data_IF_382294685519
#
_entry.id   IF_382294685519
#
_cell.length_a   1.000
_cell.length_b   1.000
_cell.length_c   1.000
_cell.angle_alpha   90.00
_cell.angle_beta   90.00
_cell.angle_gamma   90.00
#
_symmetry.space_group_name_H-M   'P 1'
#
loop_
_entity.id
_entity.type
_entity.pdbx_description
1 polymer ?
#
# COMPACT_ATOMS: atom_id res chain seq x y z
N UNK A 1 -33.28 17.84 39.52
CA UNK A 1 -32.92 16.33 39.09
C UNK A 1 -32.88 16.11 37.53
N UNK A 2 -34.49 16.61 36.78
CA UNK A 2 -34.31 16.31 35.92
C UNK A 2 -33.30 17.12 34.54
N UNK A 3 -33.53 18.16 34.98
CA UNK A 3 -32.38 19.20 34.03
C UNK A 3 -31.13 18.55 33.79
N UNK A 4 -30.30 18.20 34.79
CA UNK A 4 -29.26 17.51 35.22
C UNK A 4 -28.97 16.28 34.24
N UNK A 5 -30.21 15.34 34.28
CA UNK A 5 -30.33 14.21 33.00
C UNK A 5 -30.43 14.53 31.46
N UNK A 6 -31.10 15.49 31.78
CA UNK A 6 -31.01 16.21 30.28
C UNK A 6 -29.75 16.38 29.11
N UNK A 7 -29.16 17.29 30.46
CA UNK A 7 -28.09 17.83 30.02
C UNK A 7 -26.72 17.27 29.62
N UNK A 8 -26.75 15.78 30.34
CA UNK A 8 -25.80 15.00 30.42
C UNK A 8 -26.54 14.01 29.19
N UNK A 9 -27.37 13.63 29.19
CA UNK A 9 -28.03 13.00 28.05
C UNK A 9 -27.61 13.67 26.76
N UNK A 10 -27.53 14.97 26.72
CA UNK A 10 -27.26 16.14 25.61
C UNK A 10 -25.70 15.93 24.87
N UNK A 11 -25.20 15.83 26.21
CA UNK A 11 -23.38 15.72 25.76
C UNK A 11 -22.93 14.66 25.00
N UNK A 12 -23.68 13.26 25.64
CA UNK A 12 -23.54 11.83 25.75
C UNK A 12 -23.70 11.91 24.00
N UNK A 13 -25.02 12.21 23.35
CA UNK A 13 -25.41 12.33 21.92
C UNK A 13 -24.88 13.20 21.18
N UNK A 14 -23.74 14.20 21.54
CA UNK A 14 -23.32 15.03 20.66
C UNK A 14 -21.72 14.58 20.82
N UNK A 15 -21.25 13.65 21.62
CA UNK A 15 -20.25 13.46 21.58
C UNK A 15 -20.17 11.50 21.07
N UNK A 16 -20.85 10.95 20.68
CA UNK A 16 -21.33 9.76 19.80
C UNK A 16 -21.40 10.61 18.47
N UNK A 17 -22.55 11.79 18.04
CA UNK A 17 -22.77 12.15 16.92
C UNK A 17 -21.45 12.56 16.18
N UNK A 18 -20.46 13.37 17.24
CA UNK A 18 -19.54 13.89 16.57
C UNK A 18 -18.27 12.87 16.38
N UNK A 19 -18.33 11.88 17.36
CA UNK A 19 -17.65 10.21 17.04
C UNK A 19 -17.98 9.85 15.27
N UNK A 20 -19.30 9.93 15.63
CA UNK A 20 -20.19 9.50 13.75
C UNK A 20 -19.40 9.84 12.95
N UNK A 21 -19.58 11.57 12.87
CA UNK A 21 -19.08 12.41 11.86
C UNK A 21 -17.60 12.51 11.86
N UNK A 22 -16.20 12.11 12.84
CA UNK A 22 -15.25 11.86 12.58
C UNK A 22 -14.82 10.61 11.51
N UNK A 23 -16.01 9.25 11.88
CA UNK A 23 -15.83 8.49 11.13
C UNK A 23 -16.19 8.39 9.81
N UNK A 24 -17.21 9.54 9.55
CA UNK A 24 -17.39 9.85 8.19
C UNK A 24 -16.99 10.75 7.58
N UNK A 25 -15.93 11.23 8.84
CA UNK A 25 -15.13 12.29 7.49
C UNK A 25 -14.13 12.22 7.41
N UNK A 26 -13.49 10.84 7.81
CA UNK A 26 -11.94 10.11 7.45
C UNK A 26 -12.24 9.14 7.12
N UNK A 27 -13.30 9.02 5.67
CA UNK A 27 -13.46 8.02 5.22
C UNK A 27 -12.07 7.10 4.18
N UNK A 28 -10.88 7.68 4.60
CA UNK A 28 -9.77 7.16 3.44
C UNK A 28 -8.91 6.86 4.23
N UNK A 29 -9.48 5.74 5.26
CA UNK A 29 -8.18 5.24 6.17
C UNK A 29 -7.77 3.78 5.04
N UNK A 30 -6.73 3.91 4.55
CA UNK A 30 -5.89 2.86 4.19
C UNK A 30 -5.55 1.69 5.37
N UNK A 31 -6.12 1.24 5.62
CA UNK A 31 -5.40 0.41 6.82
C UNK A 31 -4.37 -0.67 6.35
N UNK A 32 -3.10 -0.07 6.92
CA UNK A 32 -1.74 -1.05 6.69
C UNK A 32 -2.36 -2.88 6.71
N UNK A 33 -2.20 -3.76 5.77
CA UNK A 33 -2.60 -4.50 5.66
C UNK A 33 -1.33 -5.14 5.88
N UNK A 34 -0.86 -6.20 7.28
CA UNK A 34 0.06 -7.20 7.52
C UNK A 34 0.16 -8.34 6.58
N UNK A 35 1.35 -8.25 5.86
CA UNK A 35 1.64 -9.33 5.22
C UNK A 35 1.75 -10.87 6.09
N UNK A 36 1.31 -11.63 5.85
CA UNK A 36 1.58 -13.09 6.61
C UNK A 36 1.79 -14.33 5.86
N UNK A 37 2.59 -14.81 6.50
CA UNK A 37 2.92 -15.90 6.06
C UNK A 37 3.17 -17.11 7.50
N UNK A 38 2.58 -18.29 6.93
CA UNK A 38 2.45 -19.12 8.11
C UNK A 38 3.85 -20.07 7.54
N UNK A 39 3.86 -20.93 8.98
CA UNK A 39 5.45 -21.80 9.03
C UNK A 39 6.39 -21.34 8.72
N UNK A 40 6.48 -19.74 9.01
CA UNK A 40 8.05 -19.03 8.94
C UNK A 40 8.12 -18.02 9.94
N UNK A 41 9.57 -17.80 10.05
CA UNK A 41 9.86 -17.02 10.68
C UNK A 41 10.82 -16.23 9.88
N UNK A 42 11.19 -14.74 10.52
CA UNK A 42 12.21 -14.06 10.26
C UNK A 42 13.46 -14.28 11.77
N UNK A 43 14.69 -14.88 11.31
CA UNK A 43 15.55 -15.41 12.24
C UNK A 43 16.48 -14.56 12.10
N UNK A 44 17.75 -14.80 13.18
CA UNK A 44 18.84 -13.68 13.91
C UNK A 44 18.43 -11.81 13.88
N UNK A 45 17.20 -11.23 13.79
CA UNK A 45 16.84 -9.87 13.91
C UNK A 45 15.71 -9.70 14.80
N UNK A 46 16.14 -10.52 15.45
CA UNK A 46 14.62 -10.85 17.04
C UNK A 46 15.22 -9.35 17.71
N UNK A 47 14.84 -8.49 18.25
CA UNK A 47 15.23 -7.61 18.99
C UNK A 47 14.14 -7.37 20.62
N UNK A 48 13.29 -8.16 20.58
CA UNK A 48 12.61 -7.78 21.68
C UNK A 48 11.84 -9.46 21.83
N UNK A 49 11.53 -10.56 22.51
CA UNK A 49 10.68 -11.33 22.50
C UNK A 49 9.73 -10.85 23.82
N UNK A 50 8.80 -11.11 23.80
CA UNK A 50 7.23 -10.80 24.68
C UNK A 50 6.46 -12.50 24.96
N UNK A 51 5.67 -12.22 26.26
CA UNK A 51 4.84 -13.35 26.04
C UNK A 51 3.61 -12.44 25.83
N UNK A 52 2.56 -12.88 24.72
CA UNK A 52 1.14 -12.57 24.62
C UNK A 52 -0.10 -13.22 25.16
N UNK A 53 -1.12 -12.27 24.77
CA UNK A 53 -2.49 -13.23 25.23
C UNK A 53 -2.65 -13.95 23.78
N UNK A 54 -2.67 -12.77 22.84
CA UNK A 54 -2.89 -12.85 21.23
C UNK A 54 -2.09 -12.14 20.14
N UNK A 55 -2.14 -12.32 18.95
CA UNK A 55 -1.48 -11.72 17.87
C UNK A 55 -1.36 -10.09 18.37
N UNK A 56 -2.91 -9.68 18.10
CA UNK A 56 -3.14 -8.27 17.98
C UNK A 56 -1.98 -7.43 18.79
N UNK A 57 -1.93 -8.02 20.15
CA UNK A 57 -1.27 -7.63 21.66
C UNK A 57 -0.10 -7.58 20.67
N UNK A 58 0.89 -8.71 20.22
CA UNK A 58 2.39 -8.78 19.44
C UNK A 58 2.30 -7.38 18.25
N UNK A 59 1.35 -7.34 17.71
CA UNK A 59 1.37 -6.23 16.36
C UNK A 59 1.38 -4.99 17.43
N UNK A 60 0.36 -4.41 18.09
CA UNK A 60 0.13 -3.41 18.75
C UNK A 60 1.97 -3.16 19.50
N UNK A 61 2.23 -3.94 20.34
CA UNK A 61 3.61 -3.92 20.55
C UNK A 61 4.61 -3.53 19.74
N UNK A 62 4.86 -3.72 18.57
CA UNK A 62 5.98 -3.67 17.46
C UNK A 62 5.24 -2.22 17.26
N UNK A 63 4.17 -1.81 16.94
CA UNK A 63 3.98 -0.51 16.80
C UNK A 63 4.27 0.66 17.57
N UNK A 64 4.14 0.19 18.82
CA UNK A 64 5.26 1.41 19.47
C UNK A 64 6.03 1.04 19.84
N UNK A 65 6.54 0.47 19.23
CA UNK A 65 8.49 0.03 19.23
C UNK A 65 8.80 1.14 17.45
N UNK A 66 9.50 2.03 17.53
CA UNK A 66 9.86 2.22 16.34
C UNK A 66 10.87 1.42 15.05
N UNK A 67 11.85 0.72 16.35
CA UNK A 67 12.76 -0.13 15.77
C UNK A 67 12.36 -1.39 15.43
N UNK A 68 10.71 -1.40 15.68
CA UNK A 68 10.28 -2.85 15.06
C UNK A 68 9.79 -2.91 13.58
N UNK A 69 9.86 -3.59 12.62
CA UNK A 69 9.88 -3.44 11.49
C UNK A 69 9.13 -4.97 11.02
N UNK A 70 8.87 -5.98 11.58
CA UNK A 70 8.05 -7.22 11.76
C UNK A 70 8.03 -8.22 12.64
N UNK A 71 7.45 -9.15 12.74
CA UNK A 71 7.01 -9.70 14.34
C UNK A 71 6.78 -11.66 13.41
N UNK A 72 7.45 -11.83 14.93
CA UNK A 72 7.21 -13.51 14.59
C UNK A 72 6.14 -13.55 15.83
N UNK A 73 4.89 -14.90 15.59
CA UNK A 73 4.19 -14.91 16.58
C UNK A 73 4.36 -16.95 16.82
N UNK A 74 4.56 -17.10 17.45
CA UNK A 74 4.51 -18.70 17.84
C UNK A 74 3.16 -19.39 18.88
N UNK A 75 2.99 -20.57 18.08
CA UNK A 75 2.00 -21.28 18.65
C UNK A 75 2.17 -21.38 20.01
N UNK A 76 0.89 -21.21 20.91
CA UNK A 76 0.90 -20.90 22.34
C UNK A 76 1.04 -22.08 23.31
N UNK A 77 1.52 -22.61 24.37
CA UNK A 77 1.08 -23.44 25.42
C UNK A 77 -0.02 -23.93 25.78
N UNK A 78 -0.40 -24.72 26.61
CA UNK A 78 -1.99 -25.10 27.17
C UNK A 78 -2.42 -23.97 27.56
N UNK A 79 -1.85 -22.93 28.01
CA UNK A 79 -2.49 -21.43 28.55
C UNK A 79 -3.10 -21.10 27.55
N UNK A 80 -2.88 -21.11 26.19
CA UNK A 80 -3.17 -20.09 25.01
C UNK A 80 -1.74 -18.90 25.09
N UNK A 81 -1.37 -18.35 26.02
CA UNK A 81 -0.38 -17.32 25.53
C UNK A 81 0.66 -17.79 24.81
N UNK A 82 0.79 -16.87 23.80
CA UNK A 82 1.65 -16.96 22.34
C UNK A 82 3.04 -16.52 22.97
N UNK A 83 4.29 -17.18 22.38
CA UNK A 83 5.43 -15.87 22.20
C UNK A 83 5.41 -15.11 20.87
N UNK A 84 5.99 -13.88 21.08
CA UNK A 84 5.38 -12.94 20.55
C UNK A 84 7.12 -12.53 20.04
N UNK A 85 7.47 -12.41 19.00
CA UNK A 85 9.80 -12.05 18.34
C UNK A 85 8.99 -10.44 17.78
N UNK A 86 9.66 -9.35 18.30
CA UNK A 86 10.15 -8.22 17.43
C UNK A 86 11.17 -8.36 16.45
N UNK A 87 11.29 -8.06 15.17
CA UNK A 87 12.22 -8.03 14.57
C UNK A 87 12.44 -6.45 14.19
N UNK A 88 13.66 -6.01 13.61
CA UNK A 88 14.23 -4.96 13.21
C UNK A 88 14.50 -4.88 11.84
N UNK A 89 13.97 -6.20 10.93
CA UNK A 89 14.56 -6.64 9.85
C UNK A 89 12.71 -6.73 9.28
N UNK A 90 12.83 -7.26 7.96
CA UNK A 90 11.40 -7.54 7.37
C UNK A 90 11.85 -8.87 6.14
N UNK A 91 11.02 -9.82 5.74
CA UNK A 91 11.69 -10.53 5.28
C UNK A 91 12.52 -10.30 3.55
N UNK A 92 12.03 -9.01 3.42
CA UNK A 92 12.51 -8.20 2.35
C UNK A 92 14.09 -8.13 2.77
N UNK A 93 13.98 -7.24 3.47
CA UNK A 93 15.47 -6.61 3.89
C UNK A 93 16.75 -7.83 3.85
N UNK A 94 16.20 -9.24 4.65
CA UNK A 94 17.02 -10.15 4.68
C UNK A 94 16.24 -11.54 4.42
N UNK A 95 15.73 -11.68 3.00
CA UNK A 95 15.41 -12.59 2.82
C UNK A 95 15.88 -14.23 3.10
N UNK A 96 17.40 -14.56 2.67
CA UNK A 96 18.38 -15.65 3.49
C UNK A 96 17.94 -16.09 4.96
N UNK A 97 17.12 -14.64 5.66
CA UNK A 97 16.95 -15.21 6.95
C UNK A 97 15.79 -15.39 6.90
N UNK A 98 15.07 -15.20 6.27
CA UNK A 98 13.52 -15.72 6.37
C UNK A 98 13.56 -17.26 6.01
N UNK A 99 13.26 -18.15 7.09
CA UNK A 99 13.11 -19.49 7.34
C UNK A 99 11.73 -19.96 7.72
N UNK A 100 11.50 -21.53 6.87
CA UNK A 100 10.51 -22.15 7.34
C UNK A 100 10.55 -22.63 8.90
N UNK A 101 9.88 -22.14 9.84
CA UNK A 101 9.46 -22.70 11.13
C UNK A 101 7.89 -22.85 11.66
N UNK A 102 7.77 -24.30 11.45
CA UNK A 102 6.33 -25.07 11.94
C UNK A 102 5.92 -24.65 13.47
N UNK A 103 4.82 -24.19 13.35
CA UNK A 103 4.57 -23.50 14.86
C UNK A 103 4.55 -21.78 14.58
N UNK A 104 5.58 -21.26 13.58
CA UNK A 104 5.26 -20.04 14.10
C UNK A 104 4.63 -19.15 12.58
N UNK A 105 3.88 -17.76 12.89
CA UNK A 105 3.11 -16.94 11.74
C UNK A 105 4.45 -15.86 11.67
N UNK A 106 4.57 -15.06 10.69
CA UNK A 106 5.36 -14.40 10.14
C UNK A 106 4.49 -13.04 9.64
N UNK A 107 4.90 -12.25 10.32
CA UNK A 107 3.86 -10.69 9.76
C UNK A 107 4.95 -9.46 10.02
N UNK A 108 4.61 -8.66 8.89
CA UNK A 108 4.98 -8.08 8.53
C UNK A 108 4.34 -6.77 8.50
N UNK A 109 4.38 -5.70 8.77
CA UNK A 109 3.88 -4.37 8.33
C UNK A 109 4.14 -4.39 6.67
N UNK A 110 3.16 -4.72 6.10
CA UNK A 110 2.93 -3.82 4.85
C UNK A 110 3.70 -2.85 5.06
N UNK A 111 4.61 -1.92 5.19
CA UNK A 111 5.37 -0.52 5.33
C UNK A 111 4.48 0.00 3.30
N UNK A 112 3.56 0.42 3.27
CA UNK A 112 3.48 1.26 2.51
C UNK A 112 4.11 2.45 2.79
N UNK A 113 5.21 2.75 2.38
CA UNK A 113 6.03 3.94 2.29
C UNK A 113 7.10 3.80 3.66
N UNK A 114 8.37 4.19 4.18
CA UNK A 114 8.72 4.98 3.00
C UNK A 114 9.98 4.66 2.66
N UNK A 115 10.81 3.38 2.79
CA UNK A 115 12.10 3.37 2.29
C UNK A 115 12.54 2.03 2.16
N UNK A 116 11.69 0.74 1.41
CA UNK A 116 11.64 -0.64 1.41
C UNK A 116 11.79 -0.80 0.47
N UNK A 117 11.22 -0.36 -0.86
CA UNK A 117 11.02 -0.36 -2.22
C UNK A 117 12.68 0.30 -2.74
N UNK A 118 13.80 0.80 -1.90
CA UNK A 118 14.43 1.33 -2.25
C UNK A 118 16.03 0.79 -2.24
N UNK A 119 16.12 -0.48 -1.72
CA UNK A 119 17.50 -1.32 -1.66
C UNK A 119 17.64 -2.44 -2.66
N UNK A 120 16.49 -2.89 -3.15
CA UNK A 120 16.97 -4.12 -4.27
C UNK A 120 16.99 -3.77 -5.89
N UNK A 121 16.66 -2.23 -6.09
CA UNK A 121 16.28 -2.24 -7.57
C UNK A 121 17.69 -1.14 -7.86
N UNK A 122 18.91 -0.95 -7.04
CA UNK A 122 19.82 0.58 -6.95
C UNK A 122 21.08 -0.08 -8.04
N UNK A 123 20.92 -1.28 -8.53
CA UNK A 123 21.91 -1.25 -9.38
C UNK A 123 21.50 -2.44 -10.87
N UNK A 124 20.25 -1.47 -11.15
CA UNK A 124 19.57 -1.81 -12.52
C UNK A 124 18.79 -0.89 -12.93
N UNK A 125 18.29 0.22 -13.04
CA UNK A 125 17.80 1.33 -13.30
C UNK A 125 18.65 2.52 -13.47
N UNK A 126 19.67 2.61 -13.32
CA UNK A 126 20.80 3.75 -13.88
C UNK A 126 21.50 3.47 -14.68
N UNK A 127 20.90 2.40 -16.14
CA UNK A 127 21.44 2.02 -17.40
C UNK A 127 20.52 1.96 -18.09
N UNK A 128 18.93 2.52 -17.87
CA UNK A 128 18.05 3.30 -19.31
C UNK A 128 17.74 4.78 -19.09
N UNK A 129 18.92 5.56 -18.74
CA UNK A 129 18.57 7.16 -19.06
C UNK A 129 19.52 7.02 -20.71
N UNK A 130 18.84 6.71 -21.85
CA UNK A 130 18.87 7.07 -23.00
C UNK A 130 18.14 6.58 -24.19
N UNK A 131 17.29 6.50 -23.73
CA UNK A 131 15.68 6.33 -25.05
C UNK A 131 14.43 6.51 -25.07
N UNK A 132 14.39 7.46 -23.66
CA UNK A 132 12.73 7.62 -23.86
C UNK A 132 12.31 8.90 -25.31
N UNK A 133 11.37 8.31 -26.20
CA UNK A 133 11.05 9.16 -27.59
C UNK A 133 10.41 10.27 -26.67
N UNK A 134 10.90 11.41 -26.84
CA UNK A 134 10.48 12.88 -26.49
C UNK A 134 9.43 12.43 -27.67
N UNK A 135 8.32 12.76 -27.19
CA UNK A 135 6.95 13.27 -28.25
C UNK A 135 6.78 14.80 -28.34
N UNK A 136 7.77 15.34 -29.19
CA UNK A 136 7.06 17.24 -28.74
C UNK A 136 6.39 17.28 -29.56
N UNK A 137 5.40 18.52 -29.45
CA UNK A 137 4.05 18.57 -29.62
C UNK A 137 3.69 18.46 -31.84
N UNK A 138 3.08 18.92 -31.93
CA UNK A 138 2.18 18.88 -33.35
C UNK A 138 2.47 17.55 -34.43
N UNK A 139 2.42 16.28 -34.21
CA UNK A 139 1.69 15.54 -34.95
C UNK A 139 2.09 13.85 -34.67
N UNK A 140 0.42 13.52 -34.48
CA UNK A 140 0.69 11.48 -33.83
C UNK A 140 1.72 10.96 -34.98
N UNK A 141 2.71 10.86 -34.44
CA UNK A 141 3.40 9.31 -35.29
C UNK A 141 4.71 9.05 -33.85
N UNK A 142 4.54 8.15 -33.86
CA UNK A 142 5.98 7.35 -32.46
C UNK A 142 6.50 6.55 -33.66
N UNK A 143 8.26 6.64 -33.53
CA UNK A 143 9.05 6.07 -34.54
C UNK A 143 10.19 5.02 -33.46
N UNK A 144 9.53 4.07 -33.63
CA UNK A 144 10.14 3.24 -32.37
C UNK A 144 11.43 2.28 -33.00
N UNK A 145 13.26 3.16 -32.40
CA UNK A 145 14.17 2.78 -33.04
C UNK A 145 14.44 1.29 -32.94
N UNK A 146 13.91 1.02 -31.78
CA UNK A 146 14.66 -0.58 -31.69
C UNK A 146 14.24 -1.92 -32.31
N UNK A 147 13.59 -1.87 -33.25
CA UNK A 147 13.34 -2.93 -34.26
C UNK A 147 12.75 -2.55 -35.60
N UNK A 148 13.65 -3.01 -36.46
CA UNK A 148 12.43 -2.38 -38.21
C UNK A 148 11.97 -2.91 -38.82
N UNK A 149 10.39 -2.96 -37.81
CA UNK A 149 8.99 -3.05 -38.30
C UNK A 149 8.35 -2.07 -38.25
N UNK A 150 7.88 -1.70 -39.03
CA UNK A 150 6.97 -0.55 -38.91
C UNK A 150 5.98 -1.53 -38.54
N UNK A 151 5.57 -0.85 -37.24
CA UNK A 151 4.05 -1.03 -36.65
C UNK A 151 3.68 0.68 -36.88
N UNK A 152 2.98 -0.01 -37.76
CA UNK A 152 1.53 0.91 -38.03
C UNK A 152 0.60 1.44 -36.95
N UNK A 153 0.91 2.20 -35.35
CA UNK A 153 -0.11 2.17 -34.69
C UNK A 153 -1.14 3.37 -35.34
N UNK A 154 -2.29 3.11 -35.57
CA UNK A 154 -3.61 3.30 -35.99
C UNK A 154 -3.33 5.23 -35.53
N UNK A 155 -3.11 5.97 -36.25
CA UNK A 155 -3.17 7.74 -35.57
C UNK A 155 -4.54 7.56 -34.90
N UNK A 156 -3.58 8.39 -33.93
CA UNK A 156 -5.15 8.70 -32.88
C UNK A 156 -4.97 8.06 -31.40
N UNK A 157 -4.23 7.12 -31.54
CA UNK A 157 -4.04 5.91 -30.15
C UNK A 157 -2.89 6.60 -29.17
N UNK A 158 -3.62 6.89 -28.23
CA UNK A 158 -2.08 7.37 -27.06
C UNK A 158 -1.76 6.19 -26.67
N UNK A 159 -0.62 6.22 -26.20
CA UNK A 159 -0.10 5.14 -25.27
C UNK A 159 -0.50 5.08 -24.30
N UNK A 160 -0.75 3.35 -23.11
CA UNK A 160 -1.89 3.32 -22.27
C UNK A 160 -1.54 4.65 -20.63
N UNK A 161 -0.31 5.33 -20.66
CA UNK A 161 -0.26 6.18 -19.45
C UNK A 161 -0.41 7.29 -19.80
N UNK A 162 -0.99 7.17 -21.43
CA UNK A 162 -1.55 8.46 -21.51
C UNK A 162 -2.82 8.90 -22.25
N UNK A 163 -3.22 10.17 -21.85
CA UNK A 163 -5.00 10.64 -22.91
C UNK A 163 -5.32 12.15 -23.64
N UNK A 164 -5.73 12.41 -23.96
CA UNK A 164 -5.95 13.60 -24.69
C UNK A 164 -5.93 13.61 -26.23
N UNK A 165 -6.35 15.09 -26.80
CA UNK A 165 -5.91 15.14 -28.61
C UNK A 165 -5.24 14.58 -28.50
N UNK A 166 -3.66 15.21 -28.03
CA UNK A 166 -2.15 15.25 -28.23
C UNK A 166 -1.62 13.87 -27.28
N UNK A 167 -2.57 13.27 -27.11
CA UNK A 167 -1.73 12.58 -25.33
C UNK A 167 -1.16 13.21 -24.35
N UNK A 168 -1.23 14.45 -23.94
CA UNK A 168 -0.82 15.11 -23.37
C UNK A 168 -0.92 15.33 -21.70
N UNK A 169 -2.36 14.33 -21.32
CA UNK A 169 -2.51 13.69 -19.73
C UNK A 169 -1.93 12.35 -19.53
N UNK A 170 -1.19 12.81 -18.43
CA UNK A 170 -1.45 11.52 -17.61
C UNK A 170 -2.38 10.70 -17.20
N UNK A 171 -2.46 9.32 -17.15
CA UNK A 171 -3.40 8.54 -16.98
C UNK A 171 -3.44 8.08 -15.34
N UNK A 172 -3.96 8.87 -14.25
CA UNK A 172 -3.71 8.67 -12.77
C UNK A 172 -3.71 6.97 -12.61
N UNK A 173 -2.36 7.12 -11.42
CA UNK A 173 -2.78 5.17 -11.12
C UNK A 173 -1.88 4.53 -12.11
N UNK A 174 -1.78 4.83 -13.18
CA UNK A 174 -1.06 3.41 -14.17
C UNK A 174 0.76 3.39 -13.86
N UNK A 175 1.11 4.71 -13.30
CA UNK A 175 2.70 4.33 -12.81
C UNK A 175 3.42 5.72 -11.33
N UNK A 176 4.34 5.18 -10.86
CA UNK A 176 4.79 5.40 -9.80
C UNK A 176 4.77 7.15 -10.16
N UNK A 177 5.02 7.32 -11.47
CA UNK A 177 5.49 9.12 -11.72
C UNK A 177 4.18 9.56 -11.80
N UNK A 178 2.87 9.00 -11.95
CA UNK A 178 1.71 9.78 -12.11
C UNK A 178 1.06 8.80 -11.28
N UNK A 179 1.05 8.89 -9.87
CA UNK A 179 -0.01 8.02 -9.20
C UNK A 179 -1.29 8.58 -8.88
N UNK A 180 -2.59 7.82 -8.70
CA UNK A 180 -3.46 8.39 -8.04
C UNK A 180 -3.45 9.17 -6.73
N UNK A 181 -4.53 9.77 -5.94
CA UNK A 181 -4.54 9.77 -4.70
C UNK A 181 -5.73 8.70 -3.87
N UNK A 182 -6.14 7.97 -4.88
CA UNK A 182 -6.67 6.81 -4.52
C UNK A 182 -7.75 5.54 -5.49
N UNK A 183 -7.61 4.57 -5.05
CA UNK A 183 -8.71 4.23 -6.41
C UNK A 183 -9.80 4.60 -6.94
N UNK A 184 -10.60 5.48 -5.67
CA UNK A 184 -11.67 6.26 -6.29
C UNK A 184 -11.77 7.15 -6.95
N UNK A 185 -9.95 8.03 -6.98
CA UNK A 185 -10.17 8.88 -8.45
C UNK A 185 -10.11 8.02 -9.25
N UNK A 186 -9.19 7.07 -9.76
CA UNK A 186 -8.70 6.23 -11.09
C UNK A 186 -10.20 5.86 -11.55
N UNK A 187 -10.99 5.62 -10.71
CA UNK A 187 -12.28 5.17 -11.18
C UNK A 187 -13.46 6.88 -12.09
N UNK A 188 -13.33 7.36 -11.33
CA UNK A 188 -13.62 9.00 -11.44
C UNK A 188 -13.31 9.13 -12.36
N UNK A 189 -11.82 9.46 -12.65
CA UNK A 189 -11.48 9.72 -13.81
C UNK A 189 -12.00 9.20 -15.04
N UNK A 190 -12.98 7.79 -15.54
CA UNK A 190 -12.89 7.10 -16.34
C UNK A 190 -11.93 6.33 -16.92
N UNK A 191 -11.03 6.07 -16.76
CA UNK A 191 -9.52 5.52 -17.72
C UNK A 191 -9.33 4.05 -16.43
N UNK A 192 -9.90 3.83 -15.60
CA UNK A 192 -10.06 2.36 -14.88
C UNK A 192 -9.93 1.24 -15.50
N UNK A 193 -9.04 0.41 -15.60
CA UNK A 193 -9.09 -0.98 -16.50
C UNK A 193 -10.00 -2.20 -15.70
N UNK A 194 -10.57 -1.93 -14.64
CA UNK A 194 -11.51 -3.03 -13.77
C UNK A 194 -10.45 -2.98 -12.44
N UNK A 195 -10.78 -3.89 -11.45
CA UNK A 195 -9.99 -4.71 -10.85
C UNK A 195 -8.23 -4.69 -10.63
N UNK A 196 -7.73 -4.18 -10.14
CA UNK A 196 -6.19 -4.86 -10.16
C UNK A 196 -5.32 -3.64 -9.25
N UNK A 197 -4.03 -4.06 -10.12
CA UNK A 197 -2.96 -3.44 -8.97
C UNK A 197 -2.73 -1.45 -9.27
N UNK A 198 -2.92 -0.42 -8.97
CA UNK A 198 -2.70 0.69 -9.05
C UNK A 198 -1.23 1.60 -8.23
N UNK A 199 -0.71 2.90 -9.10
CA UNK A 199 0.02 3.45 -8.15
C UNK A 199 -1.03 4.67 -7.60
N UNK A 200 -0.86 4.66 -6.49
CA UNK A 200 -1.26 5.66 -5.42
C UNK A 200 -0.73 6.23 -4.12
N UNK A 201 -0.48 7.97 -4.31
CA UNK A 201 -0.24 8.57 -3.61
C UNK A 201 -0.98 9.18 -2.79
N UNK A 202 -1.82 8.86 -1.61
CA UNK A 202 -2.77 9.48 -0.65
C UNK A 202 -2.40 10.94 -0.23
N UNK A 203 -1.13 10.60 0.17
CA UNK A 203 -0.63 12.45 0.56
C UNK A 203 -0.20 13.13 0.17
N UNK A 204 0.20 12.97 -1.38
CA UNK A 204 0.74 13.86 -2.60
C UNK A 204 2.11 14.29 -2.14
N UNK A 205 2.65 13.16 -1.63
CA UNK A 205 3.99 13.46 -1.23
C UNK A 205 5.63 13.01 -2.29
N UNK A 206 4.90 12.72 -2.76
CA UNK A 206 5.38 11.78 -3.88
C UNK A 206 6.30 10.41 -3.81
N UNK A 207 5.53 9.83 -2.34
CA UNK A 207 5.99 8.17 -1.95
C UNK A 207 4.92 7.61 -2.90
N UNK A 208 4.41 7.25 -3.93
CA UNK A 208 3.84 6.01 -4.13
C UNK A 208 3.63 5.00 -3.98
N UNK A 209 2.61 4.26 -3.90
CA UNK A 209 2.43 2.84 -3.37
C UNK A 209 1.96 1.99 -4.36
N UNK A 210 2.29 0.77 -4.74
CA UNK A 210 1.20 -0.19 -5.74
C UNK A 210 0.27 -0.68 -4.98
N UNK A 211 -0.79 -0.86 -5.07
CA UNK A 211 -1.89 -1.39 -4.20
C UNK A 211 -3.09 -1.99 -5.01
N UNK A 212 -3.75 -3.50 -4.66
CA UNK A 212 -4.59 -3.47 -5.36
C UNK A 212 -6.25 -2.62 -4.77
N UNK A 213 -7.03 -2.57 -6.52
CA UNK A 213 -7.99 -1.48 -6.04
C UNK A 213 -8.98 -2.33 -6.63
N UNK A 214 -9.84 -2.78 -5.98
CA UNK A 214 -11.19 -3.05 -6.07
C UNK A 214 -12.30 -2.02 -6.62
N UNK A 215 -12.16 -2.36 -7.87
CA UNK A 215 -13.35 -1.18 -8.60
C UNK A 215 -14.54 -1.34 -8.79
N UNK A 216 -15.01 -2.82 -8.57
CA UNK A 216 -16.25 -2.86 -8.97
C UNK A 216 -16.94 -3.05 -7.63
N UNK A 217 -16.25 -3.11 -6.70
CA UNK A 217 -16.94 -3.08 -4.79
C UNK A 217 -16.68 -1.69 -4.63
N UNK A 218 -18.11 -1.50 -4.38
CA UNK A 218 -18.61 0.23 -3.15
C UNK A 218 -17.47 1.79 -4.23
N UNK A 219 -17.33 1.18 -5.93
CA UNK A 219 -17.29 2.07 -6.44
C UNK A 219 -15.49 2.55 -6.26
N UNK A 220 -14.21 1.92 -5.86
CA UNK A 220 -12.99 1.97 -5.57
C UNK A 220 -12.67 2.26 -4.66
N UNK A 221 -13.58 2.35 -3.17
CA UNK A 221 -13.63 2.69 -1.79
C UNK A 221 -12.50 1.52 -1.54
N UNK A 222 -11.94 0.50 -1.40
CA UNK A 222 -11.48 -0.54 -1.17
C UNK A 222 -9.97 -0.77 -1.36
N UNK A 223 -8.80 -0.86 -0.83
CA UNK A 223 -7.64 -0.79 -0.74
C UNK A 223 -7.55 -2.68 -0.31
N UNK A 224 -6.95 -3.48 -1.26
CA UNK A 224 -6.56 -5.05 -0.54
C UNK A 224 -4.70 -4.96 -0.98
#
# INVERSE_FOLDING_TARGET
>A
MAVLWITQFMIVTLNIFLGILFVLANKDFCGSVFETQVDHALVDHVIQTNVVVDEFECQLKCMGNNSCKSINVHRGDSNGKRSCELNNKTRQMKPGHFKKKKGSTYYSSVQVGSSFVYSEQRSKAEREEKSSPFCFTNQASCLDISRGRKQTTKSGQCHPEYKGKHCETPVPGWSSRHPALSCKQILEAGNSKGDGEYWIDPEKNGSSLKVFCDMTTDGGKHCK
#
